data_IF_351757406226
#
_entry.id   IF_351757406226
#
_cell.length_a   1.000
_cell.length_b   1.000
_cell.length_c   1.000
_cell.angle_alpha   90.00
_cell.angle_beta   90.00
_cell.angle_gamma   90.00
#
_symmetry.space_group_name_H-M   'P 1'
#
loop_
_entity.id
_entity.type
_entity.pdbx_description
1 polymer ?
#
# COMPACT_ATOMS: atom_id res chain seq x y z
N UNK A 1 -1.74 -21.57 13.35
CA UNK A 1 -0.93 -19.84 13.69
C UNK A 1 -1.75 -19.25 12.83
N UNK A 2 -2.93 -18.37 14.10
CA UNK A 2 -3.23 -17.51 13.66
C UNK A 2 -2.49 -16.05 14.20
N UNK A 3 -3.12 -14.83 13.01
CA UNK A 3 -3.13 -13.47 13.46
C UNK A 3 -4.56 -12.18 13.87
N UNK A 4 -4.05 -12.13 14.98
CA UNK A 4 -4.89 -11.03 15.40
C UNK A 4 -4.30 -9.43 14.66
N UNK A 5 -5.59 -9.03 13.71
CA UNK A 5 -5.10 -7.83 13.27
C UNK A 5 -5.93 -6.42 14.28
N UNK A 6 -5.10 -5.20 14.92
CA UNK A 6 -5.31 -3.98 14.74
C UNK A 6 -5.24 -2.96 14.09
N UNK A 7 -6.11 -2.27 14.60
CA UNK A 7 -6.50 -0.90 13.36
C UNK A 7 -6.37 0.27 14.20
N UNK A 8 -5.28 1.30 13.97
CA UNK A 8 -5.59 2.52 14.75
C UNK A 8 -5.55 3.63 13.46
N UNK A 9 -6.24 4.34 13.84
CA UNK A 9 -6.85 5.83 13.07
C UNK A 9 -6.07 7.12 13.91
N UNK A 10 -5.53 7.97 13.44
CA UNK A 10 -4.60 8.70 13.81
C UNK A 10 -4.52 8.50 14.70
N UNK A 11 -3.35 7.43 15.10
CA UNK A 11 -2.71 6.93 16.12
C UNK A 11 -1.82 8.03 17.12
N UNK A 12 -1.25 9.18 16.41
CA UNK A 12 -0.29 9.87 17.08
C UNK A 12 -1.08 11.01 17.61
N UNK A 13 -2.56 11.29 16.85
CA UNK A 13 -3.58 12.10 18.09
C UNK A 13 -4.26 11.40 19.35
N UNK A 14 -4.75 10.10 18.92
CA UNK A 14 -5.66 9.34 19.80
C UNK A 14 -5.38 8.89 21.06
N UNK A 15 -3.64 8.55 20.76
CA UNK A 15 -3.31 7.69 21.52
C UNK A 15 -2.46 7.87 23.34
N UNK A 16 -3.04 7.19 24.55
CA UNK A 16 -2.04 7.88 25.50
C UNK A 16 -0.41 7.57 25.05
N UNK A 17 0.40 8.13 25.82
CA UNK A 17 2.01 8.11 25.57
C UNK A 17 2.38 6.26 25.82
N UNK A 18 1.81 5.59 26.81
CA UNK A 18 1.90 4.26 26.61
C UNK A 18 1.79 3.19 25.67
N UNK A 19 0.34 2.97 25.60
CA UNK A 19 0.50 2.55 24.18
C UNK A 19 0.56 3.09 22.69
N UNK A 20 1.35 4.57 22.70
CA UNK A 20 1.26 4.94 21.93
C UNK A 20 3.07 4.58 21.64
N UNK A 21 3.63 4.61 23.01
CA UNK A 21 5.23 4.58 22.63
C UNK A 21 4.94 2.64 22.09
N UNK A 22 4.36 1.93 23.13
CA UNK A 22 4.20 0.45 22.67
C UNK A 22 3.98 0.04 20.79
N UNK A 23 3.06 1.38 20.39
CA UNK A 23 2.52 0.86 18.94
C UNK A 23 3.99 1.29 18.28
N UNK A 24 4.43 2.35 18.25
CA UNK A 24 5.73 2.84 17.54
C UNK A 24 6.70 2.03 17.61
N UNK A 25 7.51 1.56 18.90
CA UNK A 25 8.41 0.35 19.01
C UNK A 25 8.30 -0.91 18.33
N UNK A 26 6.83 -1.35 18.18
CA UNK A 26 6.37 -2.45 17.42
C UNK A 26 6.91 -1.97 15.81
N UNK A 27 6.38 -1.20 15.46
CA UNK A 27 6.49 -0.97 14.29
C UNK A 27 7.93 -0.84 13.57
N UNK A 28 8.97 -0.01 14.76
CA UNK A 28 10.31 0.34 14.31
C UNK A 28 11.05 -1.15 14.34
N UNK A 29 10.63 -2.10 15.43
CA UNK A 29 11.55 -3.53 15.55
C UNK A 29 10.92 -4.30 14.44
N UNK A 30 9.54 -4.11 13.77
CA UNK A 30 9.18 -4.59 12.68
C UNK A 30 9.80 -3.89 11.30
N UNK A 31 10.11 -2.85 11.22
CA UNK A 31 11.02 -1.94 9.90
C UNK A 31 12.25 -2.48 9.71
N UNK A 32 13.00 -2.70 11.29
CA UNK A 32 14.31 -3.22 11.02
C UNK A 32 14.77 -4.75 10.91
N UNK A 33 13.79 -5.44 11.09
CA UNK A 33 13.80 -6.68 10.54
C UNK A 33 13.60 -6.81 8.95
N UNK A 34 13.24 -5.47 8.16
CA UNK A 34 12.75 -5.77 6.37
C UNK A 34 13.77 -4.47 6.14
N UNK A 35 14.74 -3.49 6.79
CA UNK A 35 15.41 -2.65 5.98
C UNK A 35 16.88 -2.87 6.61
N UNK A 36 18.13 -2.33 6.19
CA UNK A 36 19.40 -2.81 7.13
C UNK A 36 19.57 -1.55 7.45
N UNK A 37 19.21 -0.02 6.57
CA UNK A 37 19.04 1.15 7.44
C UNK A 37 17.55 1.31 7.33
N UNK A 38 17.00 2.29 8.50
CA UNK A 38 15.80 2.14 8.96
C UNK A 38 15.44 3.79 7.85
N UNK A 39 14.82 3.81 6.27
CA UNK A 39 14.76 5.49 6.08
C UNK A 39 13.82 6.33 6.88
N UNK A 40 13.85 7.73 6.75
CA UNK A 40 13.35 8.54 7.47
C UNK A 40 11.56 8.99 6.81
N UNK A 41 11.01 7.24 7.23
CA UNK A 41 9.76 7.94 5.88
C UNK A 41 8.43 7.15 6.98
N UNK A 42 7.16 7.91 7.05
CA UNK A 42 6.01 7.63 7.37
C UNK A 42 5.80 7.40 9.08
N UNK A 43 5.38 6.02 9.58
CA UNK A 43 5.42 5.56 10.38
C UNK A 43 6.60 5.03 11.22
N UNK A 44 7.59 4.86 10.17
CA UNK A 44 9.02 4.45 10.79
C UNK A 44 9.67 5.33 11.45
N UNK A 45 9.38 6.55 11.33
CA UNK A 45 10.04 7.61 12.22
C UNK A 45 9.53 7.59 13.55
N UNK A 46 8.35 7.30 13.85
CA UNK A 46 7.73 7.15 15.06
C UNK A 46 7.34 7.96 16.21
N UNK A 47 7.51 9.09 15.32
CA UNK A 47 7.20 10.47 16.52
C UNK A 47 5.16 10.64 16.34
N UNK A 48 4.87 10.95 17.45
CA UNK A 48 3.77 11.59 17.73
C UNK A 48 2.87 12.18 16.30
N UNK A 49 3.58 13.23 15.43
CA UNK A 49 3.54 13.67 14.67
C UNK A 49 3.65 13.33 12.90
N UNK A 50 4.76 12.19 13.09
CA UNK A 50 4.56 11.22 12.26
C UNK A 50 3.56 10.31 12.07
N UNK A 51 2.78 9.97 13.20
CA UNK A 51 1.51 8.98 13.50
C UNK A 51 0.35 9.56 13.40
N UNK A 52 0.33 10.75 13.17
CA UNK A 52 -0.91 12.25 13.89
C UNK A 52 -1.44 11.47 12.29
N UNK A 53 -1.65 10.99 11.09
CA UNK A 53 -2.29 11.42 9.39
C UNK A 53 -2.25 9.36 9.30
N UNK A 54 -2.10 8.78 9.96
CA UNK A 54 -1.89 7.77 9.70
C UNK A 54 -2.94 6.63 10.19
N UNK A 55 -3.78 5.76 9.01
CA UNK A 55 -4.59 4.77 9.44
C UNK A 55 -2.99 3.35 9.23
N UNK A 56 -2.98 3.15 10.33
CA UNK A 56 -2.40 1.88 10.77
C UNK A 56 -2.53 0.74 10.86
N UNK A 57 -2.10 -0.75 10.14
CA UNK A 57 -2.75 -1.92 10.53
C UNK A 57 -1.49 -2.65 11.20
N UNK A 58 -1.71 -3.22 12.52
CA UNK A 58 -0.45 -4.17 12.78
C UNK A 58 -1.26 -6.20 13.22
N UNK A 59 -0.59 -6.82 12.61
CA UNK A 59 -1.09 -7.96 12.52
C UNK A 59 0.09 -8.64 14.03
N UNK A 60 -0.43 -8.88 14.72
CA UNK A 60 -0.07 -9.94 16.19
C UNK A 60 -0.23 -11.43 15.85
N UNK A 61 0.87 -12.54 16.50
CA UNK A 61 0.49 -13.70 16.83
C UNK A 61 0.10 -14.53 17.64
N UNK A 62 -0.31 -15.09 17.62
CA UNK A 62 -0.99 -16.57 19.35
C UNK A 62 -0.44 -15.55 20.64
N UNK A 63 0.69 -15.28 20.74
CA UNK A 63 2.24 -14.66 22.07
C UNK A 63 1.65 -12.93 21.88
N UNK A 64 1.22 -12.00 21.17
CA UNK A 64 0.98 -11.16 20.83
C UNK A 64 2.19 -10.42 20.70
N UNK A 65 3.33 -11.34 19.90
CA UNK A 65 4.31 -10.80 19.06
C UNK A 65 3.93 -9.62 17.83
N UNK A 66 4.34 -8.43 17.20
CA UNK A 66 3.97 -7.86 16.32
C UNK A 66 4.91 -8.80 15.33
N UNK A 67 4.26 -8.76 14.17
CA UNK A 67 4.68 -9.61 12.71
C UNK A 67 4.95 -8.67 11.49
N UNK A 68 4.14 -8.18 11.44
CA UNK A 68 3.59 -6.93 10.35
C UNK A 68 3.12 -5.98 10.35
N UNK A 69 3.02 -4.60 9.84
CA UNK A 69 1.96 -3.90 9.74
C UNK A 69 1.87 -2.82 8.18
N UNK A 70 0.90 -2.39 8.42
CA UNK A 70 0.69 -1.23 7.23
C UNK A 70 0.13 -0.07 7.40
N UNK A 71 1.10 0.90 6.84
CA UNK A 71 0.61 2.50 7.23
C UNK A 71 0.24 2.83 5.74
N UNK A 72 -0.83 3.64 5.97
CA UNK A 72 -1.77 4.50 5.29
C UNK A 72 -1.51 5.71 5.41
N UNK A 73 -1.69 7.07 4.72
CA UNK A 73 -1.55 8.40 5.18
C UNK A 73 -3.02 8.77 4.15
N UNK A 74 -3.39 9.40 5.13
CA UNK A 74 -4.57 10.51 4.95
C UNK A 74 -4.00 11.49 4.19
N UNK A 75 -4.72 12.09 3.09
CA UNK A 75 -4.36 13.46 2.76
C UNK A 75 -5.74 14.04 2.23
N UNK A 76 -5.58 14.89 2.87
CA UNK A 76 -6.93 16.00 2.34
C UNK A 76 -7.09 16.75 1.10
N UNK A 77 -7.86 16.68 0.57
CA UNK A 77 -7.77 16.96 -0.97
C UNK A 77 -9.07 18.02 -0.94
N UNK A 78 -9.12 19.23 -1.03
CA UNK A 78 -10.51 20.25 -1.44
C UNK A 78 -10.99 19.71 -2.85
N UNK A 79 -11.97 19.97 -2.45
CA UNK A 79 -12.97 19.18 -3.48
C UNK A 79 -13.23 17.50 -3.44
N UNK A 80 -12.25 17.08 -2.95
CA UNK A 80 -12.55 15.37 -3.73
C UNK A 80 -12.45 14.87 -1.83
N UNK A 81 -12.21 14.78 -1.03
CA UNK A 81 -12.07 14.50 0.23
C UNK A 81 -10.85 13.83 0.75
N UNK A 82 -11.05 13.08 1.80
CA UNK A 82 -9.73 12.52 2.21
C UNK A 82 -9.78 11.29 1.32
N UNK A 83 -8.68 10.96 1.13
CA UNK A 83 -7.40 10.21 0.10
C UNK A 83 -6.83 9.37 0.78
N UNK A 84 -7.02 7.82 0.90
CA UNK A 84 -5.75 7.17 1.23
C UNK A 84 -4.67 7.05 0.31
N UNK A 85 -3.40 7.26 0.94
CA UNK A 85 -1.92 6.91 0.40
C UNK A 85 -1.61 5.64 0.43
N UNK A 86 -1.86 4.20 -0.21
CA UNK A 86 -1.21 3.33 0.32
C UNK A 86 0.53 3.59 0.48
N UNK A 87 1.01 3.38 1.52
CA UNK A 87 2.12 3.90 2.13
C UNK A 87 3.05 2.49 2.64
N UNK A 88 3.63 2.52 3.06
CA UNK A 88 4.40 1.53 3.27
C UNK A 88 4.23 -0.50 4.26
N UNK A 89 4.26 -1.49 3.74
CA UNK A 89 3.66 -2.63 4.84
C UNK A 89 4.65 -3.49 4.90
N UNK A 90 5.34 -3.55 6.10
CA UNK A 90 6.28 -4.29 6.52
C UNK A 90 5.84 -5.44 7.12
N UNK A 91 6.57 -6.89 6.75
CA UNK A 91 6.55 -8.26 7.05
C UNK A 91 7.53 -9.12 7.69
N UNK A 92 7.60 -9.83 9.04
CA UNK A 92 9.20 -9.90 9.36
C UNK A 92 9.31 -11.00 8.43
N UNK A 93 10.35 -11.44 8.22
CA UNK A 93 10.98 -12.59 7.26
C UNK A 93 10.20 -14.00 7.75
N UNK A 94 9.88 -14.21 8.76
CA UNK A 94 9.70 -15.80 9.64
C UNK A 94 8.08 -16.09 9.13
N UNK A 95 7.42 -14.54 9.26
CA UNK A 95 5.81 -14.30 8.32
C UNK A 95 5.59 -13.95 7.08
N UNK A 96 6.73 -14.17 6.33
CA UNK A 96 6.59 -13.79 4.76
C UNK A 96 5.68 -14.88 4.10
N UNK A 97 5.09 -15.38 3.13
CA UNK A 97 4.41 -16.04 2.39
C UNK A 97 2.91 -16.70 3.29
N UNK A 98 2.73 -16.23 4.29
CA UNK A 98 1.20 -16.24 4.78
C UNK A 98 0.51 -15.37 4.62
N UNK A 99 0.71 -14.64 3.49
CA UNK A 99 -0.60 -13.57 2.86
C UNK A 99 -0.58 -12.31 3.53
N UNK A 100 -0.30 -12.46 4.92
CA UNK A 100 -0.34 -11.55 6.19
C UNK A 100 -0.68 -10.32 5.30
N UNK A 101 0.04 -9.19 4.37
CA UNK A 101 -0.04 -7.73 3.86
C UNK A 101 -1.19 -8.18 3.30
N UNK A 102 -2.32 -9.01 2.63
CA UNK A 102 -3.41 -8.53 2.16
C UNK A 102 -4.33 -8.66 3.16
N UNK A 103 -3.91 -9.55 4.49
CA UNK A 103 -5.03 -9.57 5.74
C UNK A 103 -5.00 -7.61 6.23
N UNK A 104 -3.53 -7.19 6.58
CA UNK A 104 -3.25 -5.82 6.93
C UNK A 104 -3.85 -5.09 6.40
N UNK A 105 -3.61 -4.99 5.05
CA UNK A 105 -4.46 -3.78 3.62
C UNK A 105 -6.38 -4.14 4.31
N UNK A 106 -6.44 -4.95 3.58
CA UNK A 106 -7.94 -5.56 4.03
C UNK A 106 -9.00 -5.01 5.47
N UNK A 107 -8.48 -5.48 6.00
CA UNK A 107 -8.44 -4.95 7.50
C UNK A 107 -8.59 -3.81 8.04
N UNK A 108 -7.67 -2.88 7.60
CA UNK A 108 -7.46 -1.50 7.12
C UNK A 108 -8.63 -0.78 6.80
N UNK A 109 -8.43 -0.86 5.10
CA UNK A 109 -9.47 -0.50 4.70
C UNK A 109 -11.05 -0.95 4.44
N UNK A 110 -11.52 -1.65 5.05
CA UNK A 110 -13.36 -2.45 4.97
C UNK A 110 -13.23 -1.92 6.48
N UNK A 111 -12.20 -1.38 7.74
CA UNK A 111 -13.02 -0.72 9.07
C UNK A 111 -12.76 0.70 8.94
N UNK A 112 -12.14 0.84 7.59
CA UNK A 112 -12.44 2.30 7.56
C UNK A 112 -13.56 2.68 7.15
N UNK A 113 -13.60 2.06 5.31
CA UNK A 113 -14.73 2.18 4.72
C UNK A 113 -16.13 2.44 4.91
N UNK A 114 -16.34 1.00 6.66
CA UNK A 114 -17.39 0.87 6.85
C UNK A 114 -18.02 1.90 7.96
N UNK A 115 -16.65 2.50 8.66
CA UNK A 115 -16.53 3.85 9.57
C UNK A 115 -16.99 4.58 9.05
N UNK A 116 -16.45 5.38 7.70
CA UNK A 116 -16.64 6.60 7.17
C UNK A 116 -17.57 6.77 6.09
N UNK A 117 -17.29 6.07 5.26
CA UNK A 117 -18.26 5.71 4.02
C UNK A 117 -19.32 4.70 3.52
N UNK A 118 -19.57 3.95 4.23
CA UNK A 118 -20.17 2.65 3.46
C UNK A 118 -20.94 2.37 2.51
N UNK A 119 -21.08 3.53 2.27
CA UNK A 119 -22.40 3.13 0.87
C UNK A 119 -22.04 4.04 -0.32
N UNK A 120 -20.91 4.74 -0.06
CA UNK A 120 -20.00 5.58 -1.04
C UNK A 120 -18.42 4.90 -1.62
N UNK A 121 -17.86 5.87 -1.38
CA UNK A 121 -16.21 4.93 -2.37
C UNK A 121 -15.27 5.84 -1.96
N UNK A 122 -14.01 5.09 -1.43
CA UNK A 122 -12.95 5.84 -0.87
C UNK A 122 -11.88 5.71 -1.75
N UNK A 123 -11.44 7.22 -2.37
CA UNK A 123 -10.27 7.48 -3.39
C UNK A 123 -8.91 6.84 -2.47
N UNK A 124 -8.03 6.41 -3.05
CA UNK A 124 -6.78 5.90 -3.14
C UNK A 124 -5.66 6.42 -4.29
N UNK A 125 -4.24 7.01 -3.47
CA UNK A 125 -3.30 6.65 -4.18
C UNK A 125 -2.30 5.67 -3.56
N UNK A 126 -1.50 5.05 -4.82
CA UNK A 126 -0.31 4.46 -4.23
C UNK A 126 0.89 5.19 -5.33
N UNK A 127 2.26 5.16 -4.78
CA UNK A 127 3.47 5.83 -5.80
C UNK A 127 4.76 4.27 -5.23
N UNK A 128 5.00 3.86 -6.48
CA UNK A 128 5.51 3.15 -6.57
C UNK A 128 6.59 2.50 -7.58
N UNK A 129 7.88 1.86 -7.30
CA UNK A 129 8.66 1.38 -8.46
C UNK A 129 8.12 -0.56 -8.13
N UNK A 130 7.57 -0.72 -7.13
CA UNK A 130 7.76 -1.90 -6.98
C UNK A 130 6.40 -2.79 -7.80
N UNK A 131 7.00 -3.41 -8.80
CA UNK A 131 5.88 -3.99 -9.78
C UNK A 131 4.63 -5.02 -9.21
N UNK A 132 4.72 -5.51 -8.10
CA UNK A 132 3.91 -6.63 -7.38
C UNK A 132 2.79 -5.44 -6.78
N UNK A 133 3.80 -3.97 -6.49
CA UNK A 133 2.62 -3.61 -5.47
C UNK A 133 1.61 -3.02 -6.36
N UNK A 134 2.39 -2.18 -7.64
CA UNK A 134 1.74 -1.83 -8.64
C UNK A 134 0.63 -2.71 -9.33
N UNK A 135 1.12 -3.88 -9.71
CA UNK A 135 -0.16 -4.61 -10.25
C UNK A 135 -0.97 -5.37 -8.68
N UNK A 136 -0.69 -5.44 -7.89
CA UNK A 136 -1.52 -5.45 -6.61
C UNK A 136 -2.66 -4.62 -6.94
N UNK A 137 -2.41 -3.04 -6.89
CA UNK A 137 -3.62 -1.99 -6.56
C UNK A 137 -4.45 -2.02 -8.02
N UNK A 138 -3.65 -2.40 -9.35
CA UNK A 138 -4.79 -2.48 -10.27
C UNK A 138 -5.62 -3.44 -10.54
N UNK A 139 -5.01 -4.82 -9.93
CA UNK A 139 -6.17 -5.94 -10.07
C UNK A 139 -7.68 -5.52 -8.53
N UNK A 140 -7.34 -4.78 -7.56
CA UNK A 140 -7.84 -4.98 -6.57
C UNK A 140 -9.16 -3.47 -6.47
N UNK A 141 -8.57 -2.38 -6.66
CA UNK A 141 -9.35 -1.21 -6.99
C UNK A 141 -9.72 -0.96 -8.32
N UNK A 142 -10.58 -0.05 -7.98
CA UNK A 142 -11.78 0.33 -9.48
C UNK A 142 -10.99 1.99 -9.88
N UNK A 143 -11.00 1.30 -11.29
CA UNK A 143 -10.83 2.88 -11.96
C UNK A 143 -9.33 3.29 -11.58
N UNK A 144 -8.33 2.35 -11.32
CA UNK A 144 -6.90 2.34 -11.14
C UNK A 144 -6.29 3.70 -12.47
N UNK A 145 -5.86 4.55 -12.60
CA UNK A 145 -4.80 4.70 -13.87
C UNK A 145 -3.67 5.35 -12.77
N UNK A 146 -2.14 4.60 -13.61
CA UNK A 146 -2.03 3.98 -14.75
C UNK A 146 -2.76 2.84 -14.54
N UNK A 147 -2.90 2.26 -15.29
CA UNK A 147 -3.53 0.60 -15.50
C UNK A 147 -4.15 -0.05 -16.97
N UNK A 148 -3.30 -1.08 -16.87
CA UNK A 148 -3.41 -1.92 -18.09
C UNK A 148 -5.44 -2.00 -18.46
N UNK A 149 -6.32 -1.73 -17.54
CA UNK A 149 -7.83 -2.55 -16.53
C UNK A 149 -8.51 -0.96 -17.31
N UNK A 150 -7.47 -0.11 -17.40
CA UNK A 150 -8.64 1.64 -17.72
C UNK A 150 -7.90 1.80 -19.17
N UNK A 151 -8.93 1.85 -19.57
CA UNK A 151 -8.76 2.89 -20.79
C UNK A 151 -8.70 4.05 -21.39
N UNK A 152 -8.56 5.21 -22.00
CA UNK A 152 -8.65 6.32 -21.74
C UNK A 152 -7.56 7.39 -21.11
N UNK A 153 -7.96 8.59 -20.82
CA UNK A 153 -7.18 9.33 -19.95
C UNK A 153 -7.62 9.59 -18.62
N UNK A 154 -7.19 9.80 -18.12
CA UNK A 154 -7.34 10.42 -16.43
C UNK A 154 -8.50 11.26 -16.11
N UNK A 155 -9.98 10.83 -15.41
CA UNK A 155 -10.90 11.37 -15.19
C UNK A 155 -9.82 13.33 -14.61
N UNK A 156 -10.67 14.23 -14.48
CA UNK A 156 -11.02 15.37 -13.53
C UNK A 156 -10.43 15.16 -12.37
N UNK A 157 -10.91 14.42 -11.85
CA UNK A 157 -10.56 14.04 -10.45
C UNK A 157 -8.98 12.91 -10.53
N UNK A 158 -8.66 12.18 -10.58
CA UNK A 158 -7.20 11.36 -10.82
C UNK A 158 -6.44 12.71 -10.86
N UNK A 159 -6.45 13.82 -12.23
CA UNK A 159 -5.51 15.09 -12.22
C UNK A 159 -5.33 15.83 -10.73
N UNK A 160 -6.83 15.91 -10.30
CA UNK A 160 -6.78 16.70 -9.05
C UNK A 160 -6.26 16.27 -8.36
N UNK A 161 -6.35 15.00 -7.50
CA UNK A 161 -5.54 14.01 -6.89
C UNK A 161 -4.00 13.73 -7.24
N UNK A 162 -3.24 13.91 -8.21
CA UNK A 162 -2.25 13.82 -8.70
C UNK A 162 -1.20 15.42 -8.56
N UNK A 163 -1.86 16.34 -8.80
CA UNK A 163 -1.61 17.72 -8.61
C UNK A 163 -1.61 17.99 -7.21
N UNK A 164 -2.58 17.70 -6.54
CA UNK A 164 -2.51 18.04 -4.85
C UNK A 164 -1.51 17.23 -4.16
N UNK A 165 -0.79 16.05 -4.62
CA UNK A 165 0.28 15.34 -4.15
C UNK A 165 1.62 15.68 -4.67
N UNK A 166 1.75 16.58 -6.02
CA UNK A 166 2.61 16.84 -6.42
C UNK A 166 3.15 18.06 -5.66
N UNK A 167 1.95 19.03 -5.30
CA UNK A 167 2.40 20.10 -5.22
C UNK A 167 2.29 20.18 -3.41
N UNK A 168 1.81 19.29 -2.62
CA UNK A 168 1.53 19.60 -0.92
C UNK A 168 2.32 18.24 -0.63
N UNK A 169 2.16 17.20 -0.86
CA UNK A 169 2.43 15.57 -0.24
C UNK A 169 3.14 14.97 -0.81
N UNK A 170 4.73 15.35 -1.74
CA UNK A 170 5.75 14.71 -2.19
C UNK A 170 6.46 14.03 -0.90
N UNK A 171 6.82 14.83 0.38
CA UNK A 171 7.45 14.09 1.35
C UNK A 171 6.92 13.08 1.90
N UNK A 172 5.41 12.98 1.63
CA UNK A 172 4.72 11.78 2.55
C UNK A 172 4.55 10.49 2.03
N UNK A 173 5.19 10.90 0.27
CA UNK A 173 5.36 9.42 -0.15
C UNK A 173 7.05 9.28 -0.84
N UNK A 174 7.96 9.73 -0.51
CA UNK A 174 9.20 9.70 -0.40
C UNK A 174 9.43 10.35 -1.97
N UNK A 175 9.42 10.87 -2.05
CA UNK A 175 8.71 11.85 -3.77
C UNK A 175 10.46 12.68 -3.79
N UNK A 176 11.04 12.63 -4.16
CA UNK A 176 12.60 13.66 -4.19
C UNK A 176 11.27 14.94 -4.89
N UNK A 177 12.55 15.71 -4.01
CA UNK A 177 12.26 17.76 -4.53
C UNK A 177 12.14 17.83 -6.09
N UNK A 178 13.11 17.08 -6.59
CA UNK A 178 13.78 17.42 -7.45
C UNK A 178 12.85 16.34 -8.87
N UNK A 179 12.02 15.21 -8.32
CA UNK A 179 11.61 14.86 -9.50
C UNK A 179 10.48 15.67 -10.00
N UNK A 180 9.77 15.12 -11.11
CA UNK A 180 8.92 15.60 -12.31
C UNK A 180 7.65 15.00 -12.53
N UNK A 181 6.77 14.97 -12.14
CA UNK A 181 5.56 14.43 -12.48
C UNK A 181 4.88 15.19 -13.64
N UNK A 182 5.32 13.45 -14.48
CA UNK A 182 4.31 13.42 -15.99
C UNK A 182 3.21 13.41 -15.62
N UNK A 183 2.31 14.02 -16.23
CA UNK A 183 1.01 14.37 -15.62
C UNK A 183 0.14 13.23 -16.61
N UNK A 184 0.54 12.92 -18.11
CA UNK A 184 -0.01 12.37 -19.13
C UNK A 184 -0.12 11.06 -18.42
N UNK A 185 1.10 10.62 -18.05
CA UNK A 185 1.59 9.03 -17.73
C UNK A 185 1.31 8.75 -15.96
N UNK A 186 1.32 9.77 -15.12
CA UNK A 186 0.96 9.69 -13.99
C UNK A 186 2.39 9.27 -13.08
N UNK A 187 3.86 9.17 -13.66
CA UNK A 187 5.11 8.62 -13.23
C UNK A 187 5.74 10.21 -12.48
N UNK A 188 6.61 9.85 -11.61
CA UNK A 188 7.41 10.67 -10.84
C UNK A 188 8.76 9.97 -11.51
N UNK A 189 9.78 10.74 -12.20
CA UNK A 189 10.54 10.98 -12.64
C UNK A 189 11.56 10.98 -11.83
N UNK A 190 12.43 10.25 -12.00
CA UNK A 190 13.78 10.42 -10.65
C UNK A 190 13.25 10.40 -9.38
N UNK A 191 12.64 9.99 -9.16
CA UNK A 191 11.55 10.03 -7.70
C UNK A 191 12.44 9.39 -6.41
N UNK A 192 12.96 7.91 -6.88
CA UNK A 192 13.44 7.35 -5.42
C UNK A 192 14.95 7.03 -6.34
N UNK A 193 15.87 7.83 -7.50
CA UNK A 193 17.04 7.27 -7.50
C UNK A 193 18.12 7.50 -6.34
N UNK A 194 19.19 6.69 -6.17
CA UNK A 194 19.88 6.60 -4.99
C UNK A 194 19.75 6.53 -3.80
N UNK A 195 17.75 6.20 -3.71
CA UNK A 195 17.57 5.70 -2.31
C UNK A 195 17.75 4.07 -1.86
N UNK A 196 16.68 3.82 -1.02
CA UNK A 196 16.78 2.77 -0.02
C UNK A 196 14.98 1.73 -0.89
N UNK A 197 14.43 2.76 -1.86
CA UNK A 197 13.36 2.54 -2.85
C UNK A 197 13.60 2.30 -3.85
N UNK A 198 14.88 2.77 -4.69
CA UNK A 198 15.40 2.74 -5.83
C UNK A 198 15.29 0.66 -5.95
N UNK A 199 14.73 0.33 -7.25
CA UNK A 199 14.36 -1.15 -7.32
C UNK A 199 15.54 -1.63 -8.75
N UNK A 200 15.71 -2.69 -9.02
CA UNK A 200 16.40 -2.63 -10.18
C UNK A 200 15.14 -3.81 -11.24
N UNK A 201 15.55 -3.51 -12.71
CA UNK A 201 14.00 -4.17 -13.07
C UNK A 201 13.93 -5.53 -13.06
N UNK A 202 15.18 -6.03 -12.97
CA UNK A 202 15.54 -7.58 -13.27
C UNK A 202 15.34 -8.19 -11.85
N UNK A 203 14.73 -7.50 -10.46
CA UNK A 203 14.56 -8.06 -9.27
C UNK A 203 13.49 -8.92 -9.17
N UNK A 204 13.63 -10.25 -10.00
CA UNK A 204 12.27 -11.25 -9.56
C UNK A 204 11.83 -11.01 -8.45
N UNK A 205 12.18 -10.76 -6.73
CA UNK A 205 11.34 -10.34 -5.36
C UNK A 205 10.51 -9.83 -5.59
N UNK A 206 10.80 -8.23 -6.58
CA UNK A 206 9.40 -7.26 -6.43
C UNK A 206 8.06 -7.91 -7.84
N UNK A 207 9.24 -8.82 -8.83
CA UNK A 207 7.94 -8.77 -9.39
C UNK A 207 6.15 -9.10 -9.20
N UNK A 208 5.15 -9.03 -10.00
CA UNK A 208 3.81 -9.60 -9.57
C UNK A 208 4.45 -10.88 -10.45
N UNK A 209 2.73 -11.77 -9.89
CA UNK A 209 3.10 -13.33 -10.70
C UNK A 209 2.49 -13.19 -11.90
N UNK A 210 1.74 -12.02 -12.29
CA UNK A 210 1.04 -11.90 -13.25
C UNK A 210 2.31 -11.24 -14.29
N UNK A 211 2.50 -11.88 -15.35
CA UNK A 211 3.74 -11.29 -16.13
C UNK A 211 3.29 -10.24 -17.18
N UNK A 212 2.10 -9.98 -17.59
CA UNK A 212 1.53 -9.18 -18.17
C UNK A 212 1.52 -7.71 -17.63
N UNK A 213 1.19 -7.49 -16.01
CA UNK A 213 0.61 -6.70 -15.49
C UNK A 213 2.73 -6.17 -15.22
N UNK A 214 3.67 -6.75 -15.20
CA UNK A 214 5.00 -6.68 -14.95
C UNK A 214 5.44 -5.99 -16.24
N UNK A 215 5.10 -6.18 -17.46
CA UNK A 215 5.66 -5.91 -18.67
C UNK A 215 4.70 -4.47 -18.47
N UNK A 216 3.45 -4.00 -18.67
CA UNK A 216 3.00 -3.12 -19.04
C UNK A 216 3.52 -1.82 -18.24
N UNK A 217 3.86 -2.01 -16.37
CA UNK A 217 4.87 -1.01 -15.99
C UNK A 217 5.79 -1.30 -16.04
N UNK A 218 6.74 -1.86 -16.49
CA UNK A 218 8.12 -1.65 -16.85
C UNK A 218 8.09 -1.21 -18.31
N UNK A 219 7.24 -0.88 -18.71
CA UNK A 219 7.19 0.01 -20.48
C UNK A 219 6.83 1.04 -19.78
N UNK A 220 6.63 1.73 -18.84
CA UNK A 220 6.42 3.05 -18.70
C UNK A 220 7.10 3.84 -17.64
N UNK A 221 7.97 2.89 -17.35
CA UNK A 221 8.99 3.01 -15.87
C UNK A 221 10.20 3.52 -16.44
N UNK A 222 11.34 4.42 -16.31
CA UNK A 222 12.48 3.83 -16.23
C UNK A 222 13.32 3.60 -14.67
N UNK A 223 14.05 2.30 -14.62
CA UNK A 223 14.11 2.06 -13.11
C UNK A 223 15.48 2.15 -12.96
N UNK A 224 16.13 2.44 -14.23
CA UNK A 224 17.73 3.10 -13.99
C UNK A 224 18.03 4.92 -13.44
N UNK A 225 16.56 5.75 -13.79
CA UNK A 225 16.55 6.40 -13.71
C UNK A 225 15.60 6.81 -11.77
N UNK A 226 15.39 5.57 -11.54
CA UNK A 226 14.33 5.71 -10.28
C UNK A 226 13.31 6.23 -10.41
N UNK A 227 12.25 6.37 -11.82
CA UNK A 227 10.68 6.50 -11.57
C UNK A 227 10.24 5.66 -10.76
N UNK A 228 8.74 6.20 -10.29
CA UNK A 228 7.80 5.56 -9.63
C UNK A 228 6.57 5.90 -10.15
N UNK A 229 5.38 5.06 -10.52
CA UNK A 229 4.29 5.39 -10.88
C UNK A 229 3.49 5.72 -9.97
N UNK A 230 2.82 6.89 -9.89
CA UNK A 230 1.34 7.42 -8.81
C UNK A 230 0.17 6.43 -9.61
N UNK A 231 -0.19 5.79 -9.10
CA UNK A 231 -1.81 5.26 -9.09
C UNK A 231 -2.39 5.67 -8.14
N UNK A 232 -3.67 5.88 -9.08
CA UNK A 232 -5.04 6.63 -8.49
C UNK A 232 -6.35 6.14 -8.75
N UNK A 233 -6.88 5.91 -8.12
CA UNK A 233 -8.39 4.64 -7.80
C UNK A 233 -9.27 5.04 -6.86
N UNK A 234 -9.83 3.80 -6.68
CA UNK A 234 -10.78 4.02 -5.66
C UNK A 234 -11.14 2.71 -5.53
N UNK A 235 -11.97 2.26 -4.12
CA UNK A 235 -12.75 1.18 -3.69
C UNK A 235 -13.76 1.62 -2.94
N UNK A 236 -14.78 0.70 -3.09
CA UNK A 236 -16.02 0.52 -2.84
C UNK A 236 -16.63 -0.77 -1.67
N UNK A 237 -17.68 -0.94 -1.37
CA UNK A 237 -18.03 -2.23 -0.19
C UNK A 237 -18.47 -3.31 -1.61
N UNK A 238 -18.28 -2.73 -2.83
CA UNK A 238 -18.76 -3.98 -3.90
C UNK A 238 -17.41 -4.24 -4.25
N UNK A 239 -16.12 -4.04 -4.24
CA UNK A 239 -14.68 -4.24 -4.87
C UNK A 239 -14.09 -5.69 -3.00
N UNK A 240 -14.66 -4.84 -2.03
CA UNK A 240 -14.63 -5.52 -0.98
C UNK A 240 -15.31 -6.82 -1.41
N UNK A 241 -16.58 -7.14 -1.11
CA UNK A 241 -17.31 -8.18 -1.36
C UNK A 241 -16.75 -8.87 -2.89
N UNK A 242 -16.19 -8.95 -3.73
CA UNK A 242 -16.27 -9.05 -4.89
C UNK A 242 -14.56 -9.91 -5.02
N UNK A 243 -13.93 -8.94 -3.92
CA UNK A 243 -12.42 -9.55 -3.58
C UNK A 243 -12.48 -10.97 -2.41
N UNK A 244 -13.55 -10.83 -1.67
CA UNK A 244 -13.84 -11.26 -0.51
C UNK A 244 -14.24 -13.16 -1.39
N UNK A 245 -15.28 -13.14 -1.92
CA UNK A 245 -15.48 -13.85 -2.98
C UNK A 245 -14.51 -14.46 -3.77
N UNK A 246 -13.94 -13.89 -4.65
CA UNK A 246 -12.68 -14.25 -5.26
C UNK A 246 -11.75 -15.13 -4.19
N UNK A 247 -11.25 -14.53 -3.42
CA UNK A 247 -10.25 -15.86 -2.43
C UNK A 247 -10.88 -16.69 -1.64
N UNK A 248 -12.40 -16.70 -1.44
CA UNK A 248 -12.80 -18.01 -1.12
C UNK A 248 -13.21 -19.00 -2.62
N UNK A 249 -12.61 -18.44 -3.48
CA UNK A 249 -13.21 -19.67 -4.95
C UNK A 249 -11.58 -20.17 -5.15
N UNK A 250 -11.12 -19.44 -4.95
CA UNK A 250 -9.18 -19.88 -4.87
C UNK A 250 -8.53 -20.82 -4.18
N UNK A 251 -9.54 -20.38 -2.76
CA UNK A 251 -9.27 -21.72 -1.28
C UNK A 251 -10.04 -22.56 -1.79
N UNK A 252 -10.95 -23.02 -2.36
CA UNK A 252 -11.83 -23.74 -2.75
C UNK A 252 -11.15 -24.94 -4.02
N UNK A 253 -10.85 -24.10 -4.95
CA UNK A 253 -9.83 -24.36 -5.78
C UNK A 253 -8.38 -25.01 -5.81
N UNK A 254 -7.70 -24.52 -4.56
CA UNK A 254 -6.72 -25.53 -4.06
C UNK A 254 -6.96 -26.57 -3.45
N UNK A 255 -8.05 -26.85 -2.59
CA UNK A 255 -7.79 -27.78 -2.09
C UNK A 255 -8.71 -29.06 -2.83
N UNK A 256 -9.10 -28.66 -3.55
CA UNK A 256 -9.68 -29.47 -4.69
C UNK A 256 -8.15 -30.24 -5.69
N UNK A 257 -7.53 -29.74 -5.66
CA UNK A 257 -5.64 -30.09 -6.47
C UNK A 257 -4.81 -30.48 -5.21
N UNK A 258 -5.26 -30.50 -4.19
CA UNK A 258 -4.56 -31.60 -3.35
C UNK A 258 -4.92 -33.02 -3.77
N UNK A 259 -4.42 -33.97 -4.26
CA UNK A 259 -4.38 -35.37 -4.47
C UNK A 259 -4.53 -36.03 -3.15
N UNK A 260 -5.36 -36.13 -2.86
CA UNK A 260 -5.47 -37.55 -1.30
C UNK A 260 -4.10 -38.36 -1.53
N UNK A 261 -2.74 -38.00 -1.38
CA UNK A 261 -1.45 -38.73 -0.77
C UNK A 261 -1.91 -39.34 0.85
N UNK A 262 -2.55 -40.10 0.89
CA UNK A 262 -2.77 -40.90 1.85
C UNK A 262 -2.93 -42.64 1.26
N UNK A 263 -2.36 -43.35 1.07
CA UNK A 263 -2.26 -45.08 1.79
C UNK A 263 -0.90 -45.21 1.02
#
# INVERSE_FOLDING_TARGET
MGFHIEVFEEPGRVLGDAPFAALSNDIQDIATSCFHTLPDYQAMIGTRDALSDKLISIARDDTGKAKGFCSMVFLDIGGVGRVLHLGLTCVRPEARGKRLTHFLVKKALTGYLLKQNPFGKIWISNCAAVLSSLGNVAMHFEKVFPSPFYSGSPSATHLKIARAIDSRFREKMYVLPDAILDEERFIFRASVKNTVFHKEKDDLAFHHRKNGLNRFYANIMNFEQGDEVLQIGYFRMVSVIKYVLRQHRMKKLNQQQEPALEL
#
